data_IF_523055134338
#
_entry.id   IF_523055134338
#
_cell.length_a   1.000
_cell.length_b   1.000
_cell.length_c   1.000
_cell.angle_alpha   90.00
_cell.angle_beta   90.00
_cell.angle_gamma   90.00
#
_symmetry.space_group_name_H-M   'P 1'
#
loop_
_entity.id
_entity.type
_entity.pdbx_description
1 polymer ?
#
# COMPACT_ATOMS: atom_id res chain seq x y z
N UNK A 1 -24.36 -30.16 7.77
CA UNK A 1 -24.04 -28.88 8.53
C UNK A 1 -23.07 -27.86 7.28
N UNK A 2 -23.92 -26.63 7.36
CA UNK A 2 -23.64 -25.54 6.50
C UNK A 2 -22.21 -25.06 6.82
N UNK A 3 -20.81 -25.39 6.40
CA UNK A 3 -19.51 -24.50 6.67
C UNK A 3 -19.99 -22.99 6.21
N UNK A 4 -19.75 -22.26 7.86
CA UNK A 4 -19.48 -20.74 7.38
C UNK A 4 -18.08 -20.10 7.24
N UNK A 5 -17.93 -19.07 6.39
CA UNK A 5 -16.39 -18.79 6.17
C UNK A 5 -16.34 -17.51 6.94
N UNK A 6 -15.60 -17.27 7.84
CA UNK A 6 -15.68 -15.71 8.78
C UNK A 6 -14.26 -15.45 8.98
N UNK A 7 -13.35 -15.29 8.05
CA UNK A 7 -11.98 -15.46 7.72
C UNK A 7 -11.52 -14.25 6.68
N UNK A 8 -12.80 -13.46 6.25
CA UNK A 8 -12.53 -12.24 5.24
C UNK A 8 -11.33 -10.91 5.41
N UNK A 9 -10.50 -11.17 6.71
CA UNK A 9 -9.79 -10.64 6.55
C UNK A 9 -8.03 -11.21 6.32
N UNK A 10 -8.43 -12.55 5.96
CA UNK A 10 -7.04 -13.26 5.56
C UNK A 10 -7.28 -12.98 4.15
N UNK A 11 -8.62 -13.81 3.26
CA UNK A 11 -8.80 -13.81 2.01
C UNK A 11 -10.52 -13.57 1.68
N UNK A 12 -10.88 -13.03 0.90
CA UNK A 12 -12.14 -13.75 0.17
C UNK A 12 -12.22 -14.42 -0.87
N UNK A 13 -13.76 -14.79 -0.95
CA UNK A 13 -13.97 -15.77 -2.41
C UNK A 13 -14.04 -14.62 -3.71
N UNK A 14 -13.59 -14.91 -4.95
CA UNK A 14 -13.60 -14.01 -5.81
C UNK A 14 -15.08 -13.98 -6.19
N UNK A 15 -15.58 -12.58 -5.88
CA UNK A 15 -16.76 -12.24 -6.53
C UNK A 15 -17.26 -13.12 -8.21
N UNK A 16 -18.45 -13.01 -8.51
CA UNK A 16 -18.90 -13.75 -9.66
C UNK A 16 -18.77 -12.47 -10.64
N UNK A 17 -19.36 -11.33 -10.62
CA UNK A 17 -18.63 -10.39 -11.73
C UNK A 17 -17.08 -10.09 -11.70
N UNK A 18 -16.64 -10.25 -10.38
CA UNK A 18 -14.99 -10.43 -11.19
C UNK A 18 -14.38 -11.50 -11.94
N UNK A 19 -14.54 -13.10 -11.65
CA UNK A 19 -14.73 -13.87 -12.43
C UNK A 19 -14.98 -13.52 -13.65
N UNK A 20 -16.38 -12.79 -14.25
CA UNK A 20 -16.85 -12.72 -15.91
C UNK A 20 -16.15 -11.81 -16.37
N UNK A 21 -15.73 -10.55 -15.59
CA UNK A 21 -14.68 -9.75 -16.26
C UNK A 21 -13.36 -10.30 -16.70
N UNK A 22 -12.38 -11.12 -15.93
CA UNK A 22 -11.67 -11.82 -15.95
C UNK A 22 -11.36 -13.09 -17.51
N UNK A 23 -12.84 -13.43 -16.98
CA UNK A 23 -12.81 -14.94 -17.63
C UNK A 23 -11.94 -14.52 -19.68
N UNK A 24 -12.69 -13.31 -20.23
CA UNK A 24 -12.47 -12.94 -21.54
C UNK A 24 -10.74 -13.31 -21.78
N UNK A 25 -10.22 -12.58 -20.69
CA UNK A 25 -8.25 -12.86 -21.16
C UNK A 25 -7.91 -13.77 -21.00
N UNK A 26 -8.43 -14.79 -20.30
CA UNK A 26 -8.03 -16.52 -20.14
C UNK A 26 -8.29 -16.94 -21.75
N UNK A 27 -9.05 -16.77 -22.55
CA UNK A 27 -10.06 -18.14 -23.54
C UNK A 27 -9.79 -16.78 -24.72
N UNK A 28 -10.08 -15.39 -24.74
CA UNK A 28 -10.52 -14.90 -26.09
C UNK A 28 -9.26 -13.62 -26.24
N UNK A 29 -8.96 -13.16 -24.85
CA UNK A 29 -8.30 -11.92 -25.12
C UNK A 29 -7.05 -12.22 -24.71
N UNK A 30 -6.05 -13.13 -25.01
CA UNK A 30 -4.70 -13.30 -24.31
C UNK A 30 -4.16 -12.55 -25.35
N UNK A 31 -3.96 -11.61 -25.93
CA UNK A 31 -2.77 -10.35 -26.65
C UNK A 31 -1.99 -10.08 -25.49
N UNK A 32 -0.59 -9.70 -25.66
CA UNK A 32 0.26 -9.28 -24.96
C UNK A 32 0.09 -8.11 -25.29
N UNK A 33 -0.27 -7.02 -24.07
CA UNK A 33 -0.47 -5.78 -24.25
C UNK A 33 0.75 -4.80 -24.40
N UNK A 34 2.09 -5.36 -24.72
CA UNK A 34 2.99 -4.78 -24.96
C UNK A 34 3.17 -5.01 -27.23
N UNK A 35 2.35 -5.66 -27.59
CA UNK A 35 2.26 -5.70 -28.80
C UNK A 35 1.01 -4.72 -29.54
N UNK A 36 1.94 -4.34 -30.80
CA UNK A 36 1.25 -3.14 -31.45
C UNK A 36 -0.11 -3.73 -32.50
N UNK A 37 0.07 -5.17 -32.53
CA UNK A 37 -1.21 -5.31 -33.70
C UNK A 37 -2.76 -5.74 -32.52
N UNK A 38 -4.16 -5.28 -33.29
CA UNK A 38 -5.14 -5.35 -32.77
C UNK A 38 -5.30 -6.06 -31.00
N UNK A 39 -4.99 -7.00 -31.94
CA UNK A 39 -4.42 -8.06 -30.03
C UNK A 39 -4.20 -7.50 -28.87
N UNK A 40 -3.04 -6.73 -29.10
CA UNK A 40 -2.32 -6.65 -27.86
C UNK A 40 -2.80 -5.20 -27.69
N UNK A 41 -3.19 -4.45 -28.16
CA UNK A 41 -3.73 -2.91 -28.17
C UNK A 41 -5.43 -2.94 -27.59
N UNK A 42 -6.17 -4.33 -27.56
CA UNK A 42 -6.88 -4.68 -27.31
C UNK A 42 -7.13 -4.90 -25.64
N UNK A 43 -5.84 -5.41 -24.81
CA UNK A 43 -5.50 -5.84 -23.75
C UNK A 43 -4.79 -5.12 -23.02
N UNK A 44 -4.32 -4.13 -23.99
CA UNK A 44 -3.60 -2.65 -23.17
C UNK A 44 -4.51 -1.74 -23.11
N UNK A 45 -5.86 -1.68 -23.94
CA UNK A 45 -6.57 -0.91 -23.51
C UNK A 45 -7.86 -1.44 -22.28
N UNK A 46 -7.92 -2.69 -21.98
CA UNK A 46 -8.06 -3.07 -20.97
C UNK A 46 -7.35 -2.77 -19.50
N UNK A 47 -6.39 -3.24 -19.65
CA UNK A 47 -5.51 -2.45 -18.65
C UNK A 47 -5.55 -1.58 -17.91
N UNK A 48 -5.26 -0.62 -19.03
CA UNK A 48 -5.68 0.73 -19.05
C UNK A 48 -7.07 1.45 -18.52
N UNK A 49 -8.32 0.89 -18.84
CA UNK A 49 -9.19 1.23 -18.49
C UNK A 49 -9.41 0.67 -17.01
N UNK A 50 -8.77 -0.83 -16.55
CA UNK A 50 -8.66 -1.25 -14.80
C UNK A 50 -7.90 -0.37 -14.53
N UNK A 51 -6.72 0.43 -14.86
CA UNK A 51 -5.66 1.20 -14.12
C UNK A 51 -6.80 3.05 -13.79
N UNK A 52 -7.63 3.29 -14.80
CA UNK A 52 -8.53 4.63 -14.48
C UNK A 52 -9.52 4.11 -13.65
N UNK A 53 -10.02 3.12 -13.74
CA UNK A 53 -11.35 2.71 -12.79
C UNK A 53 -10.97 2.32 -11.57
N UNK A 54 -9.54 1.65 -10.95
CA UNK A 54 -9.14 2.15 -9.63
C UNK A 54 -8.44 3.37 -8.97
N UNK A 55 -7.64 3.97 -9.96
CA UNK A 55 -7.09 5.32 -10.03
C UNK A 55 -8.48 6.22 -9.27
N UNK A 56 -9.83 6.12 -10.14
CA UNK A 56 -10.84 6.68 -9.52
C UNK A 56 -11.62 6.61 -8.30
N UNK A 57 -11.61 5.09 -8.32
CA UNK A 57 -11.81 4.56 -6.93
C UNK A 57 -11.31 4.99 -5.50
N UNK A 58 -9.75 5.39 -5.59
CA UNK A 58 -9.39 5.61 -4.30
C UNK A 58 -8.56 7.36 -4.70
N UNK A 59 -9.40 7.98 -5.52
CA UNK A 59 -9.13 9.49 -5.33
C UNK A 59 -7.68 9.93 -6.31
N UNK A 60 -7.49 9.04 -7.23
CA UNK A 60 -6.12 9.33 -7.73
C UNK A 60 -6.52 9.19 -9.15
N UNK A 61 -5.37 9.81 -9.54
CA UNK A 61 -4.64 9.70 -11.53
C UNK A 61 -3.99 8.07 -11.68
N UNK A 62 -4.46 8.42 -13.45
CA UNK A 62 -3.87 6.67 -13.67
C UNK A 62 -2.72 6.47 -13.54
N UNK A 63 -1.67 7.41 -13.96
CA UNK A 63 -0.53 7.87 -13.81
C UNK A 63 0.68 7.74 -12.58
N UNK A 64 -0.38 7.50 -11.63
CA UNK A 64 0.16 7.05 -10.45
C UNK A 64 -0.28 5.66 -10.03
N UNK A 65 -0.61 4.75 -10.62
CA UNK A 65 -0.74 3.95 -9.94
C UNK A 65 -0.25 2.65 -10.83
N UNK A 66 0.02 2.02 -9.51
CA UNK A 66 1.40 0.69 -10.24
C UNK A 66 1.09 -0.72 -9.46
N UNK A 67 0.41 -1.50 -10.70
CA UNK A 67 0.09 -2.89 -10.47
C UNK A 67 0.99 -3.95 -10.38
N UNK A 68 0.83 -4.71 -9.01
CA UNK A 68 2.13 -5.37 -8.65
C UNK A 68 1.65 -6.90 -8.27
N UNK A 69 1.76 -7.82 -8.13
CA UNK A 69 1.48 -9.10 -7.51
C UNK A 69 0.75 -9.32 -6.23
N UNK A 70 0.69 -8.33 -5.72
CA UNK A 70 -0.12 -8.20 -4.12
C UNK A 70 0.64 -7.29 -2.95
N UNK A 71 0.01 -7.26 -2.20
CA UNK A 71 0.09 -6.75 -0.96
C UNK A 71 1.74 -6.35 -0.70
N UNK A 72 1.93 -7.58 -0.45
CA UNK A 72 3.66 -7.92 0.28
C UNK A 72 4.66 -7.08 -0.89
N UNK A 73 4.05 -7.20 -2.33
CA UNK A 73 5.25 -6.56 -3.39
C UNK A 73 5.40 -5.14 -2.80
N UNK A 74 3.95 -4.68 -3.04
CA UNK A 74 3.85 -3.05 -2.62
C UNK A 74 4.10 -2.61 -1.36
N UNK A 75 3.97 -3.15 -0.33
CA UNK A 75 4.79 -3.11 0.81
C UNK A 75 6.24 -2.38 0.81
N UNK A 76 7.06 -3.51 0.24
CA UNK A 76 8.11 -4.00 -0.13
C UNK A 76 8.98 -2.97 -0.92
N UNK A 77 8.33 -2.58 -2.02
CA UNK A 77 8.46 -1.37 -2.86
C UNK A 77 8.56 0.07 -2.10
N UNK A 78 7.27 0.33 -1.52
CA UNK A 78 6.48 1.09 -0.24
C UNK A 78 7.72 1.70 0.39
N UNK A 79 8.38 0.48 1.15
CA UNK A 79 9.67 0.53 2.34
C UNK A 79 10.81 0.35 1.90
N UNK A 80 11.19 -0.76 1.04
CA UNK A 80 12.54 -0.90 0.18
C UNK A 80 12.81 0.54 -0.79
N UNK A 81 11.99 0.58 -1.70
CA UNK A 81 11.98 1.25 -2.84
C UNK A 81 12.00 3.00 -2.57
N UNK A 82 10.88 3.13 -1.26
CA UNK A 82 11.02 4.10 -0.85
C UNK A 82 11.77 4.99 -0.43
N UNK A 83 12.38 3.90 0.65
CA UNK A 83 13.49 4.47 1.49
C UNK A 83 14.92 4.88 0.34
N UNK A 84 15.38 3.63 -0.36
CA UNK A 84 16.30 3.66 -0.96
C UNK A 84 16.21 4.73 -1.77
N UNK A 85 15.38 5.36 -2.24
CA UNK A 85 14.84 6.55 -3.61
C UNK A 85 15.46 7.79 -2.89
N UNK A 86 15.00 7.72 -0.93
CA UNK A 86 15.33 9.05 -0.85
C UNK A 86 16.61 9.30 0.12
N UNK A 87 17.22 8.12 0.15
CA UNK A 87 18.60 7.51 0.67
C UNK A 87 20.02 8.31 -0.28
N UNK A 88 19.47 8.19 -2.01
CA UNK A 88 20.13 8.41 -3.06
C UNK A 88 19.93 10.49 -2.77
N UNK A 89 19.11 10.89 -2.55
CA UNK A 89 18.92 12.39 -2.71
C UNK A 89 19.46 12.92 -1.27
N UNK A 90 19.83 12.38 -0.37
CA UNK A 90 20.75 12.56 0.91
C UNK A 90 21.59 11.94 1.33
N UNK A 91 22.56 11.86 0.50
CA UNK A 91 24.16 10.69 0.75
C UNK A 91 24.34 11.14 1.71
N UNK A 92 24.46 12.06 2.62
CA UNK A 92 25.39 12.33 3.86
C UNK A 92 24.82 11.65 5.14
N UNK A 93 23.69 11.10 4.69
CA UNK A 93 22.87 10.86 6.13
C UNK A 93 22.37 9.75 6.18
N UNK A 94 22.50 8.84 6.80
CA UNK A 94 21.98 7.31 7.16
C UNK A 94 20.42 7.77 7.00
N UNK A 95 19.42 7.28 6.07
CA UNK A 95 18.09 7.14 6.32
C UNK A 95 17.33 6.78 7.44
N UNK A 96 16.14 7.50 7.89
CA UNK A 96 15.59 6.81 9.53
C UNK A 96 13.71 6.53 8.87
N UNK A 97 13.55 5.25 9.42
CA UNK A 97 12.06 4.58 8.86
C UNK A 97 11.29 4.86 10.41
N UNK A 98 10.72 4.85 10.42
CA UNK A 98 9.57 5.35 11.40
C UNK A 98 8.35 4.03 11.14
N UNK A 99 7.97 3.23 11.95
CA UNK A 99 6.80 2.14 11.74
C UNK A 99 5.52 2.09 12.77
N UNK A 100 4.53 1.79 12.65
CA UNK A 100 3.65 1.87 13.70
C UNK A 100 3.49 0.11 14.42
N UNK A 101 3.93 0.14 15.64
CA UNK A 101 3.96 -1.25 16.14
C UNK A 101 3.43 -2.28 15.92
N UNK A 102 2.25 -2.18 15.10
CA UNK A 102 0.68 -3.20 15.02
C UNK A 102 0.94 -3.51 13.64
N UNK A 103 2.03 -3.08 12.59
CA UNK A 103 2.11 -3.61 10.90
C UNK A 103 2.25 -4.77 11.01
N UNK A 104 1.82 -5.37 9.35
CA UNK A 104 1.88 -6.27 8.82
C UNK A 104 3.56 -6.62 8.86
N UNK A 105 3.78 -8.31 8.39
CA UNK A 105 4.98 -8.77 8.71
C UNK A 105 5.70 -8.54 7.47
N UNK A 106 4.85 -7.73 5.91
CA UNK A 106 4.97 -7.73 4.88
C UNK A 106 5.80 -5.60 5.10
N UNK A 107 5.63 -5.11 5.80
CA UNK A 107 6.18 -3.76 6.32
C UNK A 107 7.36 -3.82 6.74
N UNK A 108 6.94 -4.26 8.50
CA UNK A 108 8.28 -4.40 9.53
C UNK A 108 9.39 -5.30 9.45
N UNK A 109 8.69 -6.64 8.75
CA UNK A 109 10.28 -7.05 8.15
C UNK A 109 11.07 -6.69 7.31
N UNK A 110 11.00 -6.13 5.59
CA UNK A 110 11.56 -5.28 4.88
C UNK A 110 12.29 -4.26 5.63
N UNK A 111 11.39 -3.68 6.74
CA UNK A 111 12.34 -2.75 7.42
C UNK A 111 13.63 -2.67 8.57
N UNK A 112 13.21 -3.84 9.37
CA UNK A 112 14.41 -4.65 9.71
C UNK A 112 15.30 -5.28 9.23
N UNK A 113 14.92 -5.68 7.76
CA UNK A 113 16.01 -5.70 6.78
C UNK A 113 17.14 -5.15 6.49
N UNK A 114 17.11 -3.47 6.10
CA UNK A 114 17.35 -2.72 6.01
C UNK A 114 18.12 -1.80 6.95
N UNK A 115 17.54 -2.00 8.26
CA UNK A 115 17.90 -1.91 9.56
C UNK A 115 19.33 -2.47 9.63
N UNK A 116 18.98 -4.54 9.41
CA UNK A 116 20.21 -5.24 9.82
C UNK A 116 20.65 -4.94 8.61
N UNK A 117 21.06 -4.71 7.42
CA UNK A 117 21.82 -4.20 6.73
C UNK A 117 22.85 -3.16 6.53
N UNK A 118 22.36 -1.91 7.82
CA UNK A 118 23.00 -1.19 8.08
C UNK A 118 22.56 0.46 7.15
N UNK A 119 21.84 0.11 6.12
CA UNK A 119 21.22 0.65 4.91
C UNK A 119 20.30 1.48 5.71
N UNK A 120 19.52 1.93 6.65
CA UNK A 120 18.10 2.50 7.62
C UNK A 120 18.65 2.51 8.97
N UNK A 121 18.51 3.19 9.49
CA UNK A 121 17.65 3.17 11.23
C UNK A 121 16.06 2.93 11.11
N UNK A 122 15.90 2.22 12.02
CA UNK A 122 14.50 1.97 12.08
C UNK A 122 13.54 2.61 13.68
N UNK A 123 12.81 3.05 13.82
CA UNK A 123 12.07 3.36 15.17
C UNK A 123 10.64 2.69 15.04
N UNK A 124 10.18 1.79 15.71
CA UNK A 124 8.89 1.52 16.06
C UNK A 124 8.28 2.56 16.81
N UNK A 125 7.16 3.25 16.61
CA UNK A 125 6.25 4.41 17.45
C UNK A 125 5.03 3.48 17.77
N UNK A 126 4.86 3.16 19.27
CA UNK A 126 3.76 3.20 19.72
C UNK A 126 2.57 3.40 20.03
N UNK A 127 1.28 2.41 20.29
CA UNK A 127 -0.07 3.16 20.06
C UNK A 127 -0.21 2.69 21.55
N UNK A 128 -1.56 3.86 21.54
CA UNK A 128 -2.37 3.32 22.64
C UNK A 128 -3.17 1.96 22.17
N UNK A 129 -3.79 1.42 23.80
CA UNK A 129 -4.98 0.39 23.33
C UNK A 129 -6.11 1.43 21.98
N UNK A 130 -6.37 2.67 22.28
CA UNK A 130 -7.23 2.77 21.03
C UNK A 130 -7.03 3.19 19.92
N UNK A 131 -5.56 2.65 19.38
CA UNK A 131 -5.02 3.51 17.66
C UNK A 131 -4.29 4.42 17.96
N UNK A 132 -4.38 5.19 18.62
CA UNK A 132 -3.52 6.55 18.68
C UNK A 132 -2.30 6.31 18.74
N UNK A 133 -1.53 7.42 18.49
CA UNK A 133 -0.02 7.51 18.57
C UNK A 133 0.06 8.20 20.18
N UNK A 134 0.95 6.98 20.74
CA UNK A 134 1.55 6.90 21.73
C UNK A 134 2.81 7.77 21.80
N UNK A 135 2.94 9.19 22.77
CA UNK A 135 3.82 9.89 22.72
C UNK A 135 4.34 10.97 21.77
N UNK A 136 3.29 10.69 20.24
CA UNK A 136 3.54 11.96 19.26
C UNK A 136 4.71 11.25 18.64
N UNK A 137 4.50 11.72 17.18
CA UNK A 137 5.14 11.52 15.93
C UNK A 137 6.91 11.53 16.32
N UNK A 138 6.94 12.85 17.16
CA UNK A 138 7.94 13.70 17.10
C UNK A 138 8.62 12.97 18.77
N UNK A 139 7.94 12.33 19.58
CA UNK A 139 8.59 11.71 20.72
C UNK A 139 9.80 11.11 20.12
N UNK A 140 9.61 10.09 18.78
CA UNK A 140 10.60 9.23 18.15
C UNK A 140 12.18 10.04 18.05
N UNK A 141 12.42 11.40 17.79
CA UNK A 141 13.53 12.05 17.51
C UNK A 141 14.00 13.37 17.18
N UNK A 142 14.29 13.96 18.21
CA UNK A 142 14.05 15.95 18.03
C UNK A 142 15.33 16.14 17.03
N UNK A 143 16.44 15.09 16.71
CA UNK A 143 16.88 15.30 16.59
C UNK A 143 17.10 15.36 14.93
N UNK A 144 16.60 14.46 14.23
CA UNK A 144 16.36 14.03 13.43
C UNK A 144 15.39 13.27 12.17
N UNK A 145 14.68 14.10 11.41
CA UNK A 145 13.34 13.89 10.50
C UNK A 145 13.64 12.37 9.75
N UNK A 146 12.45 11.56 10.00
CA UNK A 146 12.65 10.32 9.14
C UNK A 146 12.68 10.65 7.85
N UNK A 147 13.37 10.15 6.88
CA UNK A 147 12.83 9.98 5.59
C UNK A 147 11.52 9.28 5.03
N UNK A 148 10.77 8.22 5.44
CA UNK A 148 10.02 7.28 5.29
C UNK A 148 9.05 7.22 6.63
N UNK A 149 7.83 7.70 6.97
CA UNK A 149 6.93 6.90 8.07
C UNK A 149 5.69 5.58 7.45
N UNK A 150 5.58 4.87 7.81
CA UNK A 150 4.82 3.58 7.42
C UNK A 150 3.67 3.41 8.31
N UNK A 151 2.56 3.53 8.41
CA UNK A 151 1.19 3.07 9.22
C UNK A 151 0.33 2.39 8.37
N UNK A 152 -0.18 1.29 8.63
CA UNK A 152 -0.83 0.63 8.45
C UNK A 152 -2.34 1.22 8.19
N UNK A 153 -3.25 1.33 7.87
CA UNK A 153 -4.59 2.42 8.01
C UNK A 153 -5.64 1.48 8.37
N UNK A 154 -5.85 0.34 8.39
CA UNK A 154 -6.66 -0.53 8.82
C UNK A 154 -6.43 -1.64 9.56
N UNK A 155 -5.81 -2.21 11.01
CA UNK A 155 -5.58 -3.45 11.36
C UNK A 155 -5.78 -4.58 10.59
N UNK A 156 -5.12 -5.40 10.26
CA UNK A 156 -5.73 -6.56 10.21
C UNK A 156 -6.56 -7.67 11.11
N UNK A 157 -6.03 -7.25 12.43
CA UNK A 157 -6.82 -8.50 13.26
C UNK A 157 -7.73 -7.83 13.98
N UNK A 158 -7.53 -6.61 14.57
CA UNK A 158 -8.60 -5.58 15.55
C UNK A 158 -9.75 -4.93 14.46
N UNK A 159 -9.05 -4.72 13.55
CA UNK A 159 -10.08 -3.48 12.24
C UNK A 159 -9.99 -2.28 12.86
N UNK A 160 -9.07 -1.93 13.65
CA UNK A 160 -8.83 -0.73 14.43
C UNK A 160 -8.16 0.43 13.61
N UNK A 161 -8.96 1.50 13.09
CA UNK A 161 -8.41 2.42 11.71
C UNK A 161 -7.35 3.15 12.98
N UNK A 162 -6.43 3.17 12.40
CA UNK A 162 -5.05 4.22 12.76
C UNK A 162 -4.93 5.66 12.06
N UNK A 163 -5.05 6.53 12.83
CA UNK A 163 -4.98 8.00 12.98
C UNK A 163 -4.45 8.59 11.77
N UNK A 164 -4.27 8.22 10.35
CA UNK A 164 -3.20 8.27 8.97
C UNK A 164 -3.34 9.69 8.78
N UNK A 165 -4.18 10.55 9.05
CA UNK A 165 -4.69 12.10 8.77
C UNK A 165 -3.72 12.48 9.39
N UNK A 166 -3.71 12.49 10.80
CA UNK A 166 -2.84 13.08 11.55
C UNK A 166 -1.33 12.78 10.82
N UNK A 167 -0.86 11.26 10.73
CA UNK A 167 0.67 11.12 9.83
C UNK A 167 1.04 12.01 9.00
N UNK A 168 -0.17 12.00 7.91
CA UNK A 168 0.23 12.75 6.53
C UNK A 168 0.07 14.44 7.11
N UNK A 169 -0.64 15.12 8.05
CA UNK A 169 -0.89 16.03 8.26
C UNK A 169 0.67 16.83 9.13
N UNK A 170 1.36 15.19 9.82
CA UNK A 170 2.65 15.61 10.46
C UNK A 170 3.83 15.57 9.05
N UNK A 171 3.51 14.36 8.48
CA UNK A 171 4.66 14.26 7.11
C UNK A 171 4.86 16.11 6.08
N UNK A 172 4.05 16.64 5.73
CA UNK A 172 3.57 17.38 5.37
C UNK A 172 4.69 18.46 5.41
N UNK A 173 5.30 19.35 6.17
CA UNK A 173 5.98 20.36 6.24
C UNK A 173 7.23 20.06 6.39
N UNK A 174 7.57 18.65 6.51
CA UNK A 174 9.03 18.11 6.21
C UNK A 174 9.54 17.39 5.91
N UNK A 175 8.83 17.26 4.57
CA UNK A 175 9.28 16.40 3.38
C UNK A 175 9.32 14.87 3.94
N UNK A 176 8.91 14.04 4.58
CA UNK A 176 8.62 12.92 5.08
C UNK A 176 7.57 12.15 4.05
N UNK A 177 8.17 11.08 3.10
CA UNK A 177 7.44 10.27 2.71
C UNK A 177 6.51 9.41 3.66
N UNK A 178 4.96 9.48 3.25
CA UNK A 178 4.12 8.69 4.41
C UNK A 178 3.36 7.65 3.27
N UNK A 179 3.70 6.44 4.15
CA UNK A 179 3.31 5.12 3.27
C UNK A 179 2.03 4.72 4.23
N UNK A 180 1.59 3.91 3.76
CA UNK A 180 0.12 3.21 4.09
C UNK A 180 0.00 2.07 3.61
N UNK A 181 -0.07 0.86 4.57
CA UNK A 181 -0.98 -0.63 3.87
C UNK A 181 -2.46 -0.53 4.03
N UNK A 182 -2.73 -0.25 3.32
CA UNK A 182 -4.15 0.08 3.25
C UNK A 182 -5.16 -1.45 2.88
N UNK A 183 -4.49 -2.51 2.60
CA UNK A 183 -5.31 -3.78 2.18
C UNK A 183 -6.17 -3.95 3.06
N UNK A 184 -6.33 -3.70 4.01
CA UNK A 184 -8.01 -3.61 5.12
C UNK A 184 -8.65 -2.53 5.08
N UNK A 185 -8.53 -1.47 4.50
CA UNK A 185 -8.81 -0.13 4.17
C UNK A 185 -10.05 0.15 3.23
N UNK A 186 -8.90 -0.01 1.67
CA UNK A 186 -9.67 -0.13 0.12
C UNK A 186 -10.56 -1.05 0.66
N UNK A 187 -12.01 -0.62 0.00
CA UNK A 187 -13.66 -1.18 -0.28
C UNK A 187 -14.18 -1.31 1.23
N UNK A 188 -13.27 -1.08 2.28
CA UNK A 188 -13.97 -1.11 3.59
C UNK A 188 -13.81 -0.08 4.36
N UNK A 189 -14.01 0.99 3.79
CA UNK A 189 -13.73 2.17 4.69
C UNK A 189 -13.98 3.55 3.26
N UNK A 190 -14.05 4.51 3.29
CA UNK A 190 -13.89 5.65 2.12
C UNK A 190 -12.63 6.24 1.79
N UNK A 191 -11.92 5.49 0.85
CA UNK A 191 -10.33 5.72 0.56
C UNK A 191 -10.44 7.58 -0.49
N UNK A 192 -9.70 8.10 -0.12
CA UNK A 192 -9.34 9.46 -1.07
C UNK A 192 -7.94 9.61 -0.65
N UNK A 193 -6.92 9.06 -1.94
CA UNK A 193 -5.40 9.38 -1.41
C UNK A 193 -5.06 10.81 -0.98
N UNK A 194 -5.93 11.97 -2.59
CA UNK A 194 -5.58 12.95 -2.71
C UNK A 194 -5.82 13.86 -1.69
N UNK A 195 -7.12 13.30 -0.79
CA UNK A 195 -7.73 14.36 0.39
C UNK A 195 -7.17 13.70 1.32
N UNK A 196 -6.58 12.42 1.63
CA UNK A 196 -5.66 12.47 2.93
C UNK A 196 -4.13 12.73 2.09
N UNK A 197 -3.61 13.08 1.67
CA UNK A 197 -2.10 13.60 1.51
C UNK A 197 -0.97 12.30 1.97
N UNK A 198 -1.74 11.24 1.73
CA UNK A 198 -0.08 10.10 1.43
C UNK A 198 -0.01 9.92 0.60
N UNK A 199 1.37 9.49 -0.13
CA UNK A 199 2.53 9.37 -0.91
C UNK A 199 2.49 7.93 -1.20
N UNK A 200 2.44 7.01 -0.82
CA UNK A 200 2.73 5.49 -1.31
C UNK A 200 1.64 5.28 -0.45
N UNK A 201 0.52 3.94 -0.98
CA UNK A 201 -0.41 3.57 -0.62
C UNK A 201 -0.15 1.52 -1.32
N UNK A 202 -0.46 0.77 -0.20
CA UNK A 202 -0.70 -0.62 -0.86
C UNK A 202 -1.67 -0.95 -0.49
N UNK A 203 -2.55 -1.65 -1.66
CA UNK A 203 -3.50 -1.97 -1.92
C UNK A 203 -3.59 -3.76 -2.77
N UNK A 204 -4.43 -4.92 -1.97
CA UNK A 204 -4.34 -5.99 -2.46
C UNK A 204 -5.64 -5.96 -3.24
N UNK A 205 -5.82 -7.05 -4.12
CA UNK A 205 -7.29 -7.49 -4.57
C UNK A 205 -8.26 -8.65 -3.86
N UNK A 206 -7.04 -9.76 -3.34
CA UNK A 206 -8.14 -10.59 -3.10
C UNK A 206 -8.73 -10.86 -1.80
N UNK A 207 -8.16 -9.67 -0.84
CA UNK A 207 -9.33 -8.93 0.51
C UNK A 207 -11.03 -8.41 -0.17
N UNK A 208 -10.81 -8.16 -1.89
CA UNK A 208 -12.08 -7.34 -1.98
C UNK A 208 -13.08 -8.31 -2.97
N UNK A 209 -12.63 -9.56 -2.94
CA UNK A 209 -13.39 -10.70 -3.82
C UNK A 209 -12.42 -10.20 -5.22
N UNK A 210 -11.48 -9.57 -5.29
CA UNK A 210 -10.65 -10.12 -6.33
C UNK A 210 -9.80 -11.34 -6.92
N UNK A 211 -8.80 -11.62 -8.12
CA UNK A 211 -8.18 -13.06 -7.59
C UNK A 211 -7.06 -12.26 -6.64
N UNK A 212 -6.07 -13.62 -6.31
CA UNK A 212 -5.15 -13.64 -5.78
C UNK A 212 -3.88 -13.41 -7.07
N UNK A 213 -2.74 -13.02 -6.13
CA UNK A 213 -1.84 -12.71 -7.43
C UNK A 213 -1.74 -11.16 -7.96
N UNK A 214 -3.07 -10.18 -7.50
CA UNK A 214 -3.21 -8.73 -7.80
C UNK A 214 -3.11 -8.35 -6.80
N UNK A 215 -2.07 -6.83 -6.84
CA UNK A 215 -1.54 -5.82 -5.78
C UNK A 215 -1.50 -4.50 -6.63
N UNK A 216 -1.67 -3.37 -5.95
CA UNK A 216 -1.28 -2.17 -6.34
C UNK A 216 -0.66 -1.20 -5.73
N UNK A 217 0.66 -0.99 -5.72
CA UNK A 217 1.22 0.53 -5.85
C UNK A 217 1.09 1.73 -6.05
N UNK A 218 0.38 2.48 -4.81
CA UNK A 218 -0.54 4.09 -5.54
C UNK A 218 0.98 4.77 -5.06
N UNK A 219 1.31 5.83 -6.10
CA UNK A 219 2.43 6.65 -5.52
C UNK A 219 2.22 8.05 -5.84
N UNK A 220 2.13 8.78 -5.41
CA UNK A 220 2.35 10.07 -5.59
C UNK A 220 3.35 11.04 -6.42
#
# INVERSE_FOLDING_TARGET
MSTAYLDHAATTPMRAEVIAAMEPYLWHRFGNPSSSHQWGQDTSAALENARAKLASAIGASPSEIIFVRGGTESDNLGVIGGTRSLAYAFPDSKPLILVSEIEHSAVIKPAQWLESRGEAELRTIPLTPAGTIGGGLNAANPSKLPCLVSFMWANNETGLLLPLSEVCEWGKPSNVVVHTDASQAVGKVPVNVSELGVDLLTATGHKLGGPRGCGVLYIR
#
